data_IF_324712704583
#
_entry.id   IF_324712704583
#
_cell.length_a   1.000
_cell.length_b   1.000
_cell.length_c   1.000
_cell.angle_alpha   90.00
_cell.angle_beta   90.00
_cell.angle_gamma   90.00
#
_symmetry.space_group_name_H-M   'P 1'
#
loop_
_entity.id
_entity.type
_entity.pdbx_description
1 polymer ?
#
# COMPACT_ATOMS: atom_id res chain seq x y z
N UNK A 1 1.86 -13.60 -2.95
CA UNK A 1 0.95 -14.10 -3.76
C UNK A 1 -0.04 -13.19 -4.69
N UNK A 2 -0.38 -13.11 -5.80
CA UNK A 2 -1.45 -12.17 -6.33
C UNK A 2 -3.07 -12.60 -6.67
N UNK A 3 -3.82 -12.24 -6.54
CA UNK A 3 -4.78 -12.43 -6.91
C UNK A 3 -5.88 -13.09 -7.80
N UNK A 4 -4.65 -12.40 -8.68
CA UNK A 4 -5.13 -13.10 -10.77
C UNK A 4 -3.69 -13.04 -10.90
N UNK A 5 -3.39 -13.96 -12.03
CA UNK A 5 -2.22 -13.32 -13.10
C UNK A 5 -2.19 -12.47 -14.17
N UNK A 6 -3.68 -11.50 -13.80
CA UNK A 6 -3.60 -10.42 -14.33
C UNK A 6 -3.06 -9.28 -13.59
N UNK A 7 -3.78 -9.48 -12.39
CA UNK A 7 -3.01 -8.65 -11.58
C UNK A 7 -1.73 -8.10 -11.48
N UNK A 8 -1.37 -9.50 -11.18
CA UNK A 8 0.36 -8.94 -11.63
C UNK A 8 1.03 -8.42 -12.59
N UNK A 9 0.50 -9.14 -13.59
CA UNK A 9 0.66 -8.39 -14.69
C UNK A 9 0.46 -6.91 -14.96
N UNK A 10 -0.89 -6.26 -15.01
CA UNK A 10 -0.88 -4.93 -14.36
C UNK A 10 0.31 -4.31 -13.47
N UNK A 11 0.41 -4.66 -12.64
CA UNK A 11 1.34 -3.84 -11.50
C UNK A 11 2.91 -4.03 -12.46
N UNK A 12 3.53 -5.47 -12.42
CA UNK A 12 4.34 -5.03 -13.71
C UNK A 12 4.46 -4.21 -14.30
N UNK A 13 3.93 -4.19 -15.71
CA UNK A 13 3.74 -3.73 -16.06
C UNK A 13 3.48 -2.06 -16.44
N UNK A 14 2.62 -1.79 -14.93
CA UNK A 14 2.68 -0.12 -14.65
C UNK A 14 4.58 0.67 -14.49
N UNK A 15 4.58 -0.61 -13.84
CA UNK A 15 6.63 -0.31 -12.81
C UNK A 15 7.19 -0.40 -14.28
N UNK A 16 7.07 -0.99 -15.50
CA UNK A 16 7.93 -0.79 -16.36
C UNK A 16 7.71 0.24 -16.75
N UNK A 17 6.21 1.20 -16.97
CA UNK A 17 6.03 1.91 -17.80
C UNK A 17 6.40 3.42 -16.88
N UNK A 18 7.00 3.14 -15.34
CA UNK A 18 7.09 4.35 -14.75
C UNK A 18 8.58 4.41 -15.14
N UNK A 19 8.54 5.89 -15.39
CA UNK A 19 10.45 5.84 -15.58
C UNK A 19 10.40 7.29 -15.74
N UNK A 20 9.45 8.41 -15.16
CA UNK A 20 10.07 9.73 -14.66
C UNK A 20 9.71 10.00 -13.21
N UNK A 21 10.58 9.52 -12.15
CA UNK A 21 10.61 9.46 -11.15
C UNK A 21 12.31 10.56 -10.13
N UNK A 22 11.95 11.49 -10.46
CA UNK A 22 13.15 11.98 -9.93
C UNK A 22 13.28 12.21 -8.45
N UNK A 23 12.17 11.85 -7.82
CA UNK A 23 12.16 11.60 -6.12
C UNK A 23 11.91 10.26 -5.82
N UNK A 24 12.06 9.10 -6.68
CA UNK A 24 12.50 7.91 -6.28
C UNK A 24 11.44 7.19 -5.23
N UNK A 25 9.96 7.68 -6.01
CA UNK A 25 8.86 7.26 -5.12
C UNK A 25 8.34 6.05 -6.14
N UNK A 26 9.04 5.31 -7.00
CA UNK A 26 9.00 4.10 -7.30
C UNK A 26 9.77 3.10 -6.92
N UNK A 27 10.89 3.59 -6.11
CA UNK A 27 12.02 2.51 -5.27
C UNK A 27 10.85 2.70 -4.27
N UNK A 28 10.39 3.28 -3.56
CA UNK A 28 9.59 3.69 -2.31
C UNK A 28 8.64 1.94 -2.49
N UNK A 29 7.77 2.69 -4.14
CA UNK A 29 6.52 1.27 -3.71
C UNK A 29 7.09 0.25 -3.80
N UNK A 30 8.24 -0.13 -4.72
CA UNK A 30 8.65 -1.68 -4.60
C UNK A 30 9.11 -2.30 -3.36
N UNK A 31 9.70 -1.53 -2.55
CA UNK A 31 10.14 -1.50 -0.98
C UNK A 31 9.07 -2.08 -0.76
N UNK A 32 7.77 -1.06 -0.45
CA UNK A 32 7.00 -1.78 -0.04
C UNK A 32 6.44 -2.74 0.16
N UNK A 33 6.12 -3.02 -1.39
CA UNK A 33 5.61 -4.48 -1.95
C UNK A 33 6.20 -5.33 -1.38
N UNK A 34 7.31 -5.23 -1.16
CA UNK A 34 8.35 -6.60 -1.34
C UNK A 34 8.22 -6.80 -0.03
N UNK A 35 7.92 -5.96 1.42
CA UNK A 35 7.53 -6.16 2.44
C UNK A 35 6.43 -6.97 2.95
N UNK A 36 5.26 -6.63 2.02
CA UNK A 36 3.96 -7.17 1.62
C UNK A 36 4.31 -8.52 1.17
N UNK A 37 5.02 -8.95 0.38
CA UNK A 37 5.35 -10.68 -0.17
C UNK A 37 5.46 -11.34 0.81
N UNK A 38 6.89 -10.60 1.30
CA UNK A 38 7.49 -11.35 2.48
C UNK A 38 6.76 -11.69 3.30
N UNK A 39 5.34 -11.63 3.89
CA UNK A 39 4.65 -11.75 4.91
C UNK A 39 3.99 -13.22 4.37
N UNK A 40 3.82 -14.51 5.57
CA UNK A 40 3.16 -15.33 5.02
C UNK A 40 1.77 -15.19 4.53
N UNK A 41 1.13 -16.03 3.79
CA UNK A 41 -0.42 -15.50 3.77
C UNK A 41 -0.79 -14.48 2.89
N UNK A 42 -0.02 -13.61 2.68
CA UNK A 42 -0.76 -12.25 2.10
C UNK A 42 -0.90 -12.61 0.79
N UNK A 43 -1.92 -11.92 -0.31
CA UNK A 43 -2.57 -11.98 -1.23
C UNK A 43 -2.88 -10.66 -1.71
N UNK A 44 -2.12 -10.41 -2.95
CA UNK A 44 -2.17 -9.06 -3.01
C UNK A 44 -2.93 -8.67 -4.33
N UNK A 45 -3.46 -7.44 -4.51
CA UNK A 45 -4.56 -7.20 -5.75
C UNK A 45 -3.91 -5.49 -6.13
N UNK A 46 -4.23 -5.56 -7.67
CA UNK A 46 -3.90 -4.39 -8.61
C UNK A 46 -4.81 -3.77 -8.97
N UNK A 47 -5.38 -2.39 -8.70
CA UNK A 47 -6.85 -1.74 -9.24
C UNK A 47 -5.93 -0.57 -9.71
N UNK A 48 -6.32 -0.43 -11.25
CA UNK A 48 -5.93 0.61 -11.80
C UNK A 48 -6.70 1.66 -12.46
N UNK A 49 -6.64 3.21 -12.01
CA UNK A 49 -7.26 4.13 -12.06
C UNK A 49 -6.55 4.93 -13.34
N UNK A 50 -6.63 4.99 -14.39
CA UNK A 50 -5.45 5.62 -15.04
C UNK A 50 -5.77 7.36 -15.12
N UNK A 51 -4.75 7.82 -15.01
CA UNK A 51 -4.96 9.46 -14.60
C UNK A 51 -5.45 9.85 -13.41
N UNK A 52 -5.44 8.82 -12.13
CA UNK A 52 -6.02 9.29 -11.09
C UNK A 52 -5.29 8.19 -9.68
N UNK A 53 -5.27 7.67 -9.78
CA UNK A 53 -4.51 6.69 -9.03
C UNK A 53 -4.35 4.97 -9.26
N UNK A 54 -3.64 4.57 -8.57
CA UNK A 54 -3.16 2.70 -8.80
C UNK A 54 -3.05 1.82 -7.48
N UNK A 55 -3.98 1.27 -7.35
CA UNK A 55 -4.00 0.60 -5.93
C UNK A 55 -3.18 -0.58 -6.03
N UNK A 56 -2.82 -0.80 -4.84
CA UNK A 56 -1.72 -2.19 -4.22
C UNK A 56 -2.55 -2.72 -2.96
N UNK A 57 -3.25 -3.43 -3.11
CA UNK A 57 -4.24 -3.97 -1.78
C UNK A 57 -3.70 -5.28 -1.33
N UNK A 58 -3.32 -5.35 -0.13
CA UNK A 58 -2.54 -6.36 0.93
C UNK A 58 -3.75 -7.18 1.91
N UNK A 59 -4.20 -8.42 1.46
CA UNK A 59 -5.35 -8.86 2.12
C UNK A 59 -4.65 -10.73 2.90
N UNK A 60 -4.59 -10.36 4.16
CA UNK A 60 -4.45 -11.96 4.78
C UNK A 60 -5.12 -12.85 4.46
N UNK A 61 -5.08 -14.17 3.83
CA UNK A 61 -5.76 -15.19 3.27
C UNK A 61 -5.89 -16.00 4.99
N UNK A 62 -6.98 -16.08 5.73
CA UNK A 62 -7.35 -17.53 6.17
C UNK A 62 -8.06 -18.38 5.68
N UNK A 63 -7.86 -19.57 6.25
CA UNK A 63 -8.77 -20.53 5.95
C UNK A 63 -10.22 -20.65 5.97
N UNK A 64 -11.02 -19.72 7.02
CA UNK A 64 -12.30 -19.58 6.47
C UNK A 64 -13.44 -18.32 5.72
N UNK A 65 -12.03 -17.47 5.54
CA UNK A 65 -12.39 -16.52 4.81
C UNK A 65 -12.18 -16.55 3.42
N UNK A 66 -13.10 -16.42 2.12
CA UNK A 66 -12.47 -16.40 1.09
C UNK A 66 -12.32 -14.92 0.61
N UNK A 67 -11.25 -14.77 0.03
CA UNK A 67 -11.13 -13.55 -0.13
C UNK A 67 -9.73 -12.99 0.12
N UNK A 68 -9.56 -13.43 2.03
CA UNK A 68 -9.03 -12.80 2.80
C UNK A 68 -9.59 -11.65 3.24
N UNK A 69 -8.59 -10.99 4.49
CA UNK A 69 -8.97 -10.25 5.00
C UNK A 69 -7.46 -9.23 4.38
N UNK A 70 -8.45 -7.81 3.89
CA UNK A 70 -7.73 -6.48 3.59
C UNK A 70 -7.12 -5.64 4.73
N UNK A 71 -5.98 -5.85 5.29
CA UNK A 71 -5.62 -4.76 5.97
C UNK A 71 -4.28 -4.03 5.76
N UNK A 72 -4.04 -3.50 4.52
CA UNK A 72 -3.52 -2.29 4.28
C UNK A 72 -3.59 -1.92 2.79
N UNK A 73 -3.19 -0.76 2.10
CA UNK A 73 -3.12 -0.52 0.56
C UNK A 73 -1.99 0.44 0.15
N UNK A 74 -1.59 0.45 -0.32
CA UNK A 74 -0.70 1.50 -1.10
C UNK A 74 -1.26 2.05 -2.41
N UNK A 75 -1.74 3.24 -2.30
CA UNK A 75 -2.34 4.48 -3.50
C UNK A 75 -1.12 4.98 -3.82
N UNK A 76 -0.69 4.56 -5.65
CA UNK A 76 0.28 5.74 -5.97
C UNK A 76 -0.96 6.20 -7.28
N UNK A 77 -0.50 7.74 -6.62
CA UNK A 77 -1.47 8.88 -6.90
C UNK A 77 -0.73 9.72 -7.96
N UNK A 78 -1.60 9.99 -9.09
CA UNK A 78 -1.05 10.50 -10.27
C UNK A 78 -1.55 11.66 -10.01
N UNK A 79 -0.64 12.97 -9.45
CA UNK A 79 -0.87 14.27 -9.49
C UNK A 79 0.31 14.97 -10.33
N UNK A 80 -0.77 15.95 -11.27
CA UNK A 80 -0.11 15.90 -12.90
C UNK A 80 0.95 17.30 -12.45
N UNK A 81 0.68 17.82 -11.41
CA UNK A 81 1.79 18.93 -10.78
C UNK A 81 2.18 19.06 -10.19
N UNK A 82 2.27 17.75 -9.61
CA UNK A 82 3.28 17.45 -8.42
C UNK A 82 4.11 15.65 -8.94
N UNK A 83 3.40 15.33 -9.65
CA UNK A 83 4.34 14.17 -9.72
C UNK A 83 3.65 13.27 -8.71
N UNK A 84 4.21 11.85 -9.19
CA UNK A 84 3.50 10.62 -8.62
C UNK A 84 3.91 10.82 -6.87
N UNK A 85 2.93 10.39 -5.95
CA UNK A 85 3.07 10.07 -4.79
C UNK A 85 2.43 9.21 -3.84
N UNK A 86 3.12 8.59 -3.27
CA UNK A 86 2.09 7.45 -1.81
C UNK A 86 1.07 7.61 -0.81
N UNK A 87 0.34 7.22 -0.75
CA UNK A 87 -0.19 7.41 0.24
C UNK A 87 -0.71 5.67 1.01
N UNK A 88 0.20 5.43 2.08
CA UNK A 88 -0.12 4.02 2.51
C UNK A 88 -1.15 3.86 3.79
N UNK A 89 -2.30 2.81 3.66
CA UNK A 89 -3.32 3.31 4.22
C UNK A 89 -3.32 2.18 4.76
N UNK A 90 -4.19 1.89 6.47
CA UNK A 90 -4.47 1.09 7.14
C UNK A 90 -5.72 0.78 7.86
N UNK A 91 -6.20 0.19 7.76
CA UNK A 91 -7.63 0.73 9.06
C UNK A 91 -7.46 0.80 9.93
N UNK A 92 -7.68 2.04 11.03
CA UNK A 92 -7.34 2.45 11.63
C UNK A 92 -7.16 1.91 13.13
N UNK A 93 -8.24 0.81 13.54
CA UNK A 93 -8.07 0.17 14.57
C UNK A 93 -6.80 -1.18 14.33
N UNK A 94 -6.21 -1.52 12.97
CA UNK A 94 -4.61 -2.17 13.18
C UNK A 94 -3.57 -1.52 13.60
N UNK A 95 -3.53 -0.12 13.47
CA UNK A 95 -2.09 0.21 14.03
C UNK A 95 -2.16 1.17 14.91
N UNK A 96 -0.68 1.63 15.46
CA UNK A 96 -0.23 2.76 16.28
C UNK A 96 0.45 3.91 15.23
N UNK A 97 0.45 4.99 15.87
CA UNK A 97 1.50 5.80 15.22
C UNK A 97 2.11 7.04 16.70
N UNK A 98 3.00 6.36 16.80
CA UNK A 98 4.04 6.86 17.85
C UNK A 98 4.18 8.11 17.72
N UNK A 99 4.78 8.20 16.57
CA UNK A 99 5.82 9.68 16.25
C UNK A 99 4.79 10.07 15.16
N UNK A 100 3.26 10.35 15.26
CA UNK A 100 2.17 10.97 14.50
C UNK A 100 3.07 11.22 13.36
N UNK A 101 3.19 10.55 12.59
CA UNK A 101 3.62 10.81 10.85
C UNK A 101 2.70 10.78 10.30
N UNK A 102 1.14 9.85 10.65
CA UNK A 102 0.30 9.62 9.54
C UNK A 102 -0.89 10.47 10.13
N UNK A 103 -1.96 9.97 9.30
CA UNK A 103 -3.51 10.95 9.38
C UNK A 103 -4.32 9.89 9.51
N UNK A 104 -5.33 10.03 10.53
CA UNK A 104 -6.75 9.34 10.14
C UNK A 104 -7.53 10.15 9.61
N UNK A 105 -7.81 9.07 8.47
CA UNK A 105 -9.04 9.25 7.39
C UNK A 105 -10.76 8.74 7.73
N UNK A 106 -11.38 9.47 7.96
CA UNK A 106 -12.77 8.87 7.88
C UNK A 106 -13.05 8.08 7.28
N UNK A 107 -13.64 7.34 7.39
CA UNK A 107 -14.17 6.34 5.96
C UNK A 107 -12.96 5.96 5.12
N UNK A 108 -11.84 6.20 5.03
CA UNK A 108 -10.98 6.24 4.08
C UNK A 108 -10.49 5.12 3.12
N UNK A 109 -10.95 3.67 3.98
CA UNK A 109 -10.97 2.49 3.32
C UNK A 109 -11.73 1.88 2.73
N UNK A 110 -12.64 1.54 2.16
CA UNK A 110 -13.25 0.60 2.25
C UNK A 110 -14.69 1.23 2.79
N UNK A 111 -15.21 2.24 3.16
CA UNK A 111 -16.31 2.85 4.40
C UNK A 111 -16.26 3.12 5.61
N UNK A 112 -14.91 2.42 5.83
CA UNK A 112 -14.17 2.37 7.10
C UNK A 112 -12.93 3.16 7.46
N UNK A 113 -12.79 3.77 8.85
CA UNK A 113 -11.58 4.61 9.24
C UNK A 113 -10.51 4.19 8.73
N UNK A 114 -9.46 4.93 8.04
CA UNK A 114 -8.50 4.96 7.61
C UNK A 114 -7.26 5.48 8.13
N UNK A 115 -5.99 4.96 8.49
CA UNK A 115 -4.71 5.63 8.81
C UNK A 115 -3.83 5.74 7.99
N UNK A 116 -3.59 7.13 7.35
CA UNK A 116 -2.70 6.91 6.18
C UNK A 116 -1.39 7.58 6.06
N UNK A 117 -0.67 6.81 5.38
CA UNK A 117 0.70 7.83 5.57
C UNK A 117 1.13 8.46 4.20
N UNK A 118 1.79 9.58 4.39
CA UNK A 118 1.82 9.95 2.61
C UNK A 118 3.45 10.18 2.55
N UNK A 119 3.95 9.69 1.23
CA UNK A 119 5.38 10.35 1.08
C UNK A 119 5.46 10.18 -0.33
N UNK A 120 6.47 11.90 -0.49
CA UNK A 120 6.49 12.36 -1.94
C UNK A 120 7.74 12.19 -2.23
N UNK A 121 8.91 11.75 -1.89
CA UNK A 121 10.04 11.34 -1.65
C UNK A 121 10.50 9.88 -1.21
N UNK A 122 11.69 9.56 -1.62
CA UNK A 122 12.15 8.56 -0.75
C UNK A 122 12.77 8.60 0.13
N UNK A 123 12.39 8.29 1.44
CA UNK A 123 12.97 8.84 2.45
C UNK A 123 13.32 7.60 3.62
N UNK A 124 14.38 6.67 3.85
CA UNK A 124 14.37 5.89 3.91
C UNK A 124 14.11 5.36 5.36
N UNK A 125 14.31 6.51 6.80
CA UNK A 125 13.45 6.55 7.76
C UNK A 125 12.10 6.83 8.23
N UNK A 126 11.16 6.90 6.96
CA UNK A 126 9.50 7.23 6.95
C UNK A 126 9.11 5.68 6.36
N UNK A 127 10.55 5.32 5.36
CA UNK A 127 9.74 3.78 4.84
C UNK A 127 9.55 3.05 5.85
N UNK A 128 11.05 2.74 6.61
CA UNK A 128 10.88 1.92 7.76
C UNK A 128 9.84 2.01 8.63
N UNK A 129 9.72 3.43 9.01
CA UNK A 129 8.56 3.50 9.77
C UNK A 129 7.29 2.59 9.73
N UNK A 130 6.90 3.01 8.18
CA UNK A 130 5.79 2.64 7.75
C UNK A 130 5.68 1.06 7.29
N UNK A 131 6.80 0.53 7.08
CA UNK A 131 7.33 -0.98 7.14
C UNK A 131 6.99 -1.90 8.67
N UNK A 132 7.02 -1.22 10.19
CA UNK A 132 6.32 -1.31 11.18
C UNK A 132 5.27 -1.49 11.63
N UNK A 133 4.42 -0.64 10.69
CA UNK A 133 3.24 -0.04 10.89
C UNK A 133 2.37 -1.61 9.89
N UNK A 134 3.39 -1.94 8.74
CA UNK A 134 2.77 -3.34 7.66
C UNK A 134 2.89 -4.28 8.80
N UNK A 135 4.34 -4.39 9.34
CA UNK A 135 4.22 -5.70 10.24
C UNK A 135 3.11 -5.70 11.60
N UNK A 136 2.30 -4.70 11.96
CA UNK A 136 1.67 -4.33 13.00
C UNK A 136 0.12 -4.72 12.24
N UNK A 137 -0.12 -4.61 11.44
CA UNK A 137 -1.12 -4.43 10.54
C UNK A 137 -1.83 -5.84 10.79
N UNK A 138 -0.62 -6.42 9.87
CA UNK A 138 -0.62 -7.76 9.57
C UNK A 138 -0.77 -8.51 10.69
N UNK A 139 -0.08 -8.55 12.15
CA UNK A 139 -0.09 -9.18 13.47
C UNK A 139 -1.41 -8.90 13.52
N UNK A 140 -2.25 -7.66 13.44
CA UNK A 140 -3.62 -6.92 14.19
C UNK A 140 -4.51 -7.63 13.39
N UNK A 141 -4.65 -7.92 12.20
CA UNK A 141 -5.77 -8.20 11.06
C UNK A 141 -5.70 -10.00 11.37
N UNK A 142 -4.68 -10.80 11.40
CA UNK A 142 -4.67 -12.31 11.92
C UNK A 142 -5.43 -13.04 13.54
#
# INVERSE_FOLDING_TARGET
>A
MFSSDDDFREMTEYIVRWTDDPKNIKGAFIKLKDKFLGKKGVMLSFNSRPGISHSLRASVIHSEMKGGKLFALIDVVDDQSEGRWLSVCFYSDLVTDPNQEGNLVPKGILGEDGYCFDLSEYEEGIISYIEQRVDEAYENAG
#
